data_IF_823599843661
#
_entry.id   IF_823599843661
#
_cell.length_a   1.000
_cell.length_b   1.000
_cell.length_c   1.000
_cell.angle_alpha   90.00
_cell.angle_beta   90.00
_cell.angle_gamma   90.00
#
_symmetry.space_group_name_H-M   'P 1'
#
loop_
_entity.id
_entity.type
_entity.pdbx_description
1 polymer ?
#
# COMPACT_ATOMS: atom_id res chain seq x y z
N UNK A 1 -4.73 -4.32 29.44
CA UNK A 1 -5.41 -2.86 29.53
C UNK A 1 -6.30 -2.35 28.74
N UNK A 2 -7.25 -3.23 28.14
CA UNK A 2 -7.83 -2.10 27.84
C UNK A 2 -8.92 -1.07 28.25
N UNK A 3 -8.96 0.33 27.98
CA UNK A 3 -9.88 1.07 29.15
C UNK A 3 -11.12 0.55 28.69
N UNK A 4 -11.63 0.05 30.26
CA UNK A 4 -13.01 0.10 30.39
C UNK A 4 -14.15 0.90 29.44
N UNK A 5 -15.08 0.71 28.72
CA UNK A 5 -16.17 1.41 28.34
C UNK A 5 -16.82 2.01 29.40
N UNK A 6 -16.91 3.36 29.34
CA UNK A 6 -17.84 4.00 29.82
C UNK A 6 -19.18 3.43 30.13
N UNK A 7 -19.75 3.88 31.43
CA UNK A 7 -21.37 3.29 32.12
C UNK A 7 -22.47 3.51 30.65
N UNK A 8 -22.28 4.83 30.13
CA UNK A 8 -23.51 5.08 29.15
C UNK A 8 -22.86 6.11 27.53
N UNK A 9 -21.80 5.50 27.45
CA UNK A 9 -21.68 6.23 25.35
C UNK A 9 -22.53 5.78 24.51
N UNK A 10 -22.90 6.56 23.45
CA UNK A 10 -24.17 6.02 22.46
C UNK A 10 -23.01 5.78 21.21
N UNK A 11 -23.71 4.44 20.66
CA UNK A 11 -23.73 4.40 19.50
C UNK A 11 -22.87 5.33 18.06
N UNK A 12 -21.95 5.09 17.07
CA UNK A 12 -22.11 5.81 15.82
C UNK A 12 -21.33 7.61 16.29
N UNK A 13 -21.07 7.74 17.79
CA UNK A 13 -20.74 8.22 18.43
C UNK A 13 -21.44 9.75 18.98
N UNK A 14 -23.10 9.23 18.65
CA UNK A 14 -24.04 10.50 19.15
C UNK A 14 -23.45 11.17 20.81
N UNK A 15 -23.69 12.28 20.89
CA UNK A 15 -23.56 13.05 22.40
C UNK A 15 -24.87 13.30 22.90
N UNK A 16 -24.99 13.31 24.40
CA UNK A 16 -25.99 13.64 24.92
C UNK A 16 -26.90 14.64 24.45
N UNK A 17 -26.43 15.95 23.72
CA UNK A 17 -27.07 16.90 22.91
C UNK A 17 -28.00 16.25 21.91
N UNK A 18 -27.31 15.19 21.14
CA UNK A 18 -28.17 14.66 19.92
C UNK A 18 -29.00 13.49 20.07
N UNK A 19 -29.09 13.19 21.24
CA UNK A 19 -30.29 12.01 22.22
C UNK A 19 -31.08 12.53 23.10
N UNK A 20 -30.90 13.79 23.66
CA UNK A 20 -31.75 14.67 24.66
C UNK A 20 -33.13 14.68 24.43
N UNK A 21 -33.42 15.04 23.05
CA UNK A 21 -35.08 14.96 22.60
C UNK A 21 -35.92 13.18 22.77
N UNK A 22 -35.14 12.60 22.48
CA UNK A 22 -35.17 11.18 22.47
C UNK A 22 -36.09 10.26 23.46
N UNK A 23 -36.74 9.81 23.82
CA UNK A 23 -37.40 9.09 24.76
C UNK A 23 -36.52 8.25 25.61
N UNK A 24 -36.84 7.87 26.85
CA UNK A 24 -35.99 7.17 27.70
C UNK A 24 -35.32 5.67 27.37
N UNK A 25 -36.44 4.96 26.06
CA UNK A 25 -36.52 3.87 25.51
C UNK A 25 -35.36 3.95 24.57
N UNK A 26 -35.90 5.04 23.43
CA UNK A 26 -34.56 5.07 22.61
C UNK A 26 -33.14 5.35 22.78
N UNK A 27 -33.14 6.49 24.16
CA UNK A 27 -32.02 6.32 24.74
C UNK A 27 -31.06 4.79 25.05
N UNK A 28 -32.00 4.31 25.49
CA UNK A 28 -31.60 3.03 26.45
C UNK A 28 -30.84 1.95 24.53
N UNK A 29 -31.94 2.10 23.79
CA UNK A 29 -31.31 1.27 22.30
C UNK A 29 -30.35 2.02 21.56
N UNK A 30 -29.85 2.96 21.85
CA UNK A 30 -28.51 3.69 21.52
C UNK A 30 -27.68 3.46 22.19
N UNK A 31 -28.02 2.73 23.63
CA UNK A 31 -26.61 2.93 24.26
C UNK A 31 -25.50 1.55 23.47
N UNK A 32 -24.41 1.75 23.99
CA UNK A 32 -23.62 0.81 23.77
C UNK A 32 -23.80 -0.38 24.55
N UNK A 33 -24.19 -0.53 25.58
CA UNK A 33 -24.59 -1.71 25.96
C UNK A 33 -25.65 -2.85 25.15
N UNK A 34 -26.48 -2.10 24.49
CA UNK A 34 -27.04 -2.42 23.19
C UNK A 34 -26.41 -2.84 22.03
N UNK A 35 -25.31 -1.62 22.11
CA UNK A 35 -24.50 -2.27 20.18
C UNK A 35 -24.04 -3.96 20.13
N UNK A 36 -23.34 -3.70 18.84
CA UNK A 36 -22.63 -4.79 18.46
C UNK A 36 -21.34 -4.70 18.96
N UNK A 37 -20.50 -5.66 18.72
CA UNK A 37 -19.04 -5.77 19.24
C UNK A 37 -18.51 -4.74 18.32
N UNK A 38 -18.93 -4.97 17.31
CA UNK A 38 -18.62 -3.51 16.08
C UNK A 38 -18.90 -2.30 16.33
N UNK A 39 -19.79 -1.80 16.82
CA UNK A 39 -20.19 -0.45 17.80
C UNK A 39 -19.22 -0.17 18.63
N UNK A 40 -18.79 -1.01 19.56
CA UNK A 40 -18.17 -0.88 20.48
C UNK A 40 -16.62 -0.74 19.89
N UNK A 41 -16.13 -1.29 18.73
CA UNK A 41 -14.83 -1.28 18.47
C UNK A 41 -14.83 0.26 17.38
N UNK A 42 -15.67 0.69 16.82
CA UNK A 42 -15.84 1.72 16.09
C UNK A 42 -16.19 3.10 17.55
N UNK A 43 -16.90 3.20 17.97
CA UNK A 43 -16.89 3.91 19.00
C UNK A 43 -14.92 4.75 19.85
N UNK A 44 -14.73 2.81 20.32
CA UNK A 44 -12.79 2.90 21.09
C UNK A 44 -12.44 4.20 19.91
N UNK A 45 -12.12 3.29 18.42
CA UNK A 45 -11.27 4.08 17.27
C UNK A 45 -11.65 5.79 17.38
N UNK A 46 -12.83 5.92 17.49
CA UNK A 46 -13.13 7.41 17.35
C UNK A 46 -12.61 7.79 18.58
N UNK A 47 -12.37 7.51 20.07
CA UNK A 47 -11.85 8.43 21.09
C UNK A 47 -10.55 7.77 20.58
N UNK A 48 -9.94 7.42 20.05
CA UNK A 48 -8.31 6.79 19.98
C UNK A 48 -8.14 7.72 18.64
N UNK A 49 -9.08 8.19 17.51
CA UNK A 49 -8.90 9.51 17.03
C UNK A 49 -9.05 10.67 17.48
N UNK A 50 -9.80 10.94 18.04
CA UNK A 50 -9.90 12.25 19.02
C UNK A 50 -8.55 12.89 19.78
N UNK A 51 -7.91 11.93 20.35
CA UNK A 51 -6.87 11.82 21.00
C UNK A 51 -5.86 12.18 20.58
N UNK A 52 -5.49 11.51 19.66
CA UNK A 52 -4.26 11.86 18.68
C UNK A 52 -4.23 12.17 17.98
N UNK A 53 -5.42 13.12 16.92
CA UNK A 53 -5.89 13.52 15.69
C UNK A 53 -4.69 15.09 16.10
N UNK A 54 -4.50 15.55 15.19
CA UNK A 54 -3.71 16.81 15.12
C UNK A 54 -4.40 18.21 14.84
N UNK A 55 -5.70 17.71 13.78
CA UNK A 55 -6.67 18.66 13.46
C UNK A 55 -8.09 18.05 13.41
N UNK A 56 -9.35 18.59 13.64
CA UNK A 56 -10.44 17.79 13.60
C UNK A 56 -10.58 17.06 12.43
N UNK A 57 -10.01 17.30 11.45
CA UNK A 57 -9.88 16.54 10.24
C UNK A 57 -8.77 15.42 10.12
N UNK A 58 -8.03 15.28 11.16
CA UNK A 58 -6.82 14.47 10.81
C UNK A 58 -7.08 12.68 11.12
N UNK A 59 -7.65 12.15 10.07
CA UNK A 59 -7.97 10.90 10.49
C UNK A 59 -6.94 10.10 9.96
N UNK A 60 -5.85 10.40 9.07
CA UNK A 60 -4.52 10.01 8.57
C UNK A 60 -3.29 9.90 9.07
N UNK A 61 -3.02 10.75 10.44
CA UNK A 61 -1.04 10.99 10.99
C UNK A 61 -0.90 9.47 11.42
N UNK A 62 0.52 9.60 11.10
CA UNK A 62 0.94 8.28 11.66
C UNK A 62 1.11 8.26 13.51
N UNK A 63 0.16 8.62 14.29
CA UNK A 63 -0.11 8.75 15.44
C UNK A 63 -1.28 8.16 15.51
N UNK A 64 -2.39 8.12 14.81
CA UNK A 64 -3.92 8.15 14.55
C UNK A 64 -3.63 6.85 14.00
N UNK A 65 -2.97 6.13 13.19
CA UNK A 65 -2.91 4.98 12.28
C UNK A 65 -2.61 4.07 13.59
N UNK A 66 -1.34 4.72 14.37
CA UNK A 66 -0.50 3.71 15.21
C UNK A 66 -2.22 3.04 16.07
N UNK A 67 -2.97 4.09 17.03
CA UNK A 67 -3.60 3.98 17.95
C UNK A 67 -4.93 3.09 17.04
N UNK A 68 -5.21 3.41 15.79
CA UNK A 68 -6.69 2.69 15.54
C UNK A 68 -6.14 1.10 14.77
N UNK A 69 -4.43 1.39 14.30
CA UNK A 69 -4.03 0.09 14.26
C UNK A 69 -4.16 -1.26 15.98
N UNK A 70 -4.11 -0.69 16.68
CA UNK A 70 -3.80 -0.87 18.05
C UNK A 70 -5.20 -1.53 18.36
N UNK A 71 -5.85 -1.09 18.09
CA UNK A 71 -7.45 -1.43 18.57
C UNK A 71 -8.10 -2.51 17.99
N UNK A 72 -7.59 -2.53 16.72
CA UNK A 72 -8.15 -3.86 15.69
C UNK A 72 -7.48 -4.85 15.99
N UNK A 73 -5.92 -4.50 16.35
CA UNK A 73 -5.12 -5.97 16.79
C UNK A 73 -5.71 -6.36 18.13
N UNK A 74 -5.72 -5.59 18.73
CA UNK A 74 -6.57 -6.11 20.29
C UNK A 74 -7.65 -6.94 20.13
N UNK A 75 -8.81 -6.00 18.90
CA UNK A 75 -10.14 -6.78 19.04
C UNK A 75 -9.39 -8.17 18.73
N UNK A 76 -9.08 -8.20 17.27
CA UNK A 76 -8.85 -9.52 16.30
C UNK A 76 -8.23 -10.39 17.54
N UNK A 77 -7.02 -10.06 18.35
CA UNK A 77 -6.36 -11.05 19.61
C UNK A 77 -7.32 -11.48 20.18
N UNK A 78 -8.41 -10.98 20.87
CA UNK A 78 -10.07 -11.12 21.33
C UNK A 78 -10.45 -12.35 20.63
N UNK A 79 -10.55 -11.74 19.48
CA UNK A 79 -11.83 -12.87 18.86
C UNK A 79 -10.72 -14.13 18.72
N UNK A 80 -9.55 -14.36 17.79
CA UNK A 80 -8.81 -15.56 17.88
C UNK A 80 -8.50 -16.38 19.57
N UNK A 81 -7.91 -15.37 20.76
CA UNK A 81 -8.29 -16.10 21.83
C UNK A 81 -10.01 -17.29 22.20
N UNK A 82 -10.66 -16.34 22.00
CA UNK A 82 -11.93 -16.96 22.42
C UNK A 82 -12.61 -18.46 21.01
N UNK A 83 -12.02 -18.13 19.82
CA UNK A 83 -12.15 -19.07 19.00
C UNK A 83 -11.15 -19.53 18.20
N UNK A 84 -10.25 -20.61 18.77
CA UNK A 84 -8.97 -21.24 18.69
C UNK A 84 -9.47 -22.05 17.20
N UNK A 85 -10.20 -22.87 16.74
CA UNK A 85 -10.28 -24.05 16.05
C UNK A 85 -11.13 -23.72 14.64
N UNK A 86 -11.82 -22.64 15.15
CA UNK A 86 -13.26 -21.76 13.91
C UNK A 86 -12.28 -21.86 12.54
N UNK A 87 -12.91 -22.24 11.05
CA UNK A 87 -13.14 -22.17 9.90
C UNK A 87 -12.83 -20.54 9.39
N UNK A 88 -11.44 -20.55 9.40
CA UNK A 88 -11.01 -18.98 9.18
C UNK A 88 -10.39 -18.20 9.97
N UNK A 89 -9.61 -19.38 11.47
CA UNK A 89 -8.89 -18.70 11.89
C UNK A 89 -7.29 -18.34 11.86
N UNK A 90 -7.04 -19.26 10.65
CA UNK A 90 -5.54 -18.93 9.75
C UNK A 90 -5.84 -17.74 8.84
N UNK A 91 -6.94 -17.52 8.59
CA UNK A 91 -7.55 -16.04 7.69
C UNK A 91 -6.99 -15.01 8.40
N UNK A 92 -7.83 -15.04 9.97
CA UNK A 92 -7.91 -14.11 10.95
C UNK A 92 -6.03 -13.97 11.57
N UNK A 93 -5.42 -15.10 11.67
CA UNK A 93 -4.03 -14.95 12.30
C UNK A 93 -3.34 -14.04 11.32
N UNK A 94 -3.09 -14.39 9.64
CA UNK A 94 -2.54 -13.49 9.06
C UNK A 94 -2.98 -12.16 8.61
N UNK A 95 -4.58 -11.74 8.87
CA UNK A 95 -5.17 -10.64 8.97
C UNK A 95 -4.26 -10.02 10.00
N UNK A 96 -3.88 -10.72 10.79
CA UNK A 96 -3.16 -10.33 12.13
C UNK A 96 -1.81 -9.79 12.43
N UNK A 97 -1.30 -10.78 11.32
CA UNK A 97 0.31 -9.74 11.16
C UNK A 97 -0.06 -8.87 10.05
N UNK A 98 -0.62 -9.09 9.20
CA UNK A 98 -0.57 -7.72 8.09
C UNK A 98 -0.39 -6.67 9.21
N UNK A 99 -1.88 -6.60 9.81
CA UNK A 99 -1.99 -5.07 10.74
C UNK A 99 -0.38 -5.09 11.41
N UNK A 100 0.04 -5.78 11.98
CA UNK A 100 1.39 -5.72 12.86
C UNK A 100 2.25 -5.13 12.20
N UNK A 101 2.14 -5.62 11.09
CA UNK A 101 3.14 -5.08 9.91
C UNK A 101 2.69 -3.18 9.75
N UNK A 102 1.69 -3.18 9.00
CA UNK A 102 1.30 -1.82 9.09
C UNK A 102 1.26 -1.29 10.34
N UNK A 103 1.38 -1.71 11.34
CA UNK A 103 1.64 -0.66 12.54
C UNK A 103 2.63 0.19 12.88
N UNK A 104 3.85 -1.16 12.41
CA UNK A 104 5.11 -1.16 12.75
C UNK A 104 5.97 0.14 11.36
N UNK A 105 5.24 -0.41 10.62
CA UNK A 105 5.77 0.90 9.56
C UNK A 105 5.12 2.60 9.49
N UNK A 106 4.33 2.51 10.20
CA UNK A 106 3.39 3.75 10.67
C UNK A 106 4.25 4.73 11.92
N UNK A 107 5.15 3.26 12.85
CA UNK A 107 5.85 3.71 13.92
C UNK A 107 7.18 4.22 13.38
N UNK A 108 7.75 3.40 12.29
CA UNK A 108 9.07 3.81 11.93
C UNK A 108 8.89 5.53 11.12
N UNK A 109 7.11 5.47 10.85
CA UNK A 109 7.46 6.42 9.93
C UNK A 109 7.22 7.72 11.30
N UNK A 110 6.59 7.79 12.38
CA UNK A 110 6.61 8.44 13.15
C UNK A 110 7.82 8.49 14.09
N UNK A 111 8.86 7.40 14.04
CA UNK A 111 9.91 7.41 14.98
C UNK A 111 10.70 8.80 13.81
N UNK A 112 10.63 8.98 12.53
CA UNK A 112 11.74 9.61 11.77
C UNK A 112 11.23 10.96 11.80
N UNK A 113 9.78 10.83 11.97
CA UNK A 113 9.63 12.38 11.99
C UNK A 113 9.48 13.52 13.07
N UNK A 114 9.04 12.25 14.21
CA UNK A 114 8.49 13.45 15.74
C UNK A 114 8.83 12.26 17.01
N UNK A 115 10.30 11.65 16.85
CA UNK A 115 10.20 11.38 17.74
C UNK A 115 9.62 11.75 19.30
N UNK A 116 9.71 12.40 20.04
CA UNK A 116 8.62 13.10 21.09
C UNK A 116 7.16 12.41 21.14
N UNK A 117 6.55 12.59 20.17
CA UNK A 117 5.63 12.60 19.86
C UNK A 117 5.35 10.46 19.84
N UNK A 118 6.20 9.96 18.83
CA UNK A 118 6.53 8.11 19.20
C UNK A 118 6.32 8.06 20.38
N UNK A 119 7.09 8.31 20.84
CA UNK A 119 7.60 7.92 22.59
C UNK A 119 5.78 8.20 23.72
N UNK A 120 5.63 9.57 23.25
CA UNK A 120 4.06 9.64 24.01
C UNK A 120 3.12 8.50 23.71
N UNK A 121 2.84 8.18 22.27
CA UNK A 121 1.84 7.54 22.11
C UNK A 121 2.08 5.94 21.92
N UNK A 122 3.42 5.48 21.85
CA UNK A 122 3.90 4.81 22.79
C UNK A 122 3.20 3.74 24.29
N UNK A 123 3.95 4.74 25.17
CA UNK A 123 3.91 4.80 26.31
C UNK A 123 1.63 5.05 26.51
N UNK A 124 0.96 5.79 26.31
CA UNK A 124 0.09 5.86 26.43
C UNK A 124 -1.01 4.79 25.67
N UNK A 125 -0.60 3.96 24.75
CA UNK A 125 -0.87 2.53 24.04
C UNK A 125 -0.37 1.50 24.82
N UNK A 126 0.59 1.78 25.38
CA UNK A 126 1.12 0.32 26.13
C UNK A 126 1.87 -0.26 25.34
N UNK A 127 2.86 0.33 24.18
CA UNK A 127 3.53 -0.81 22.89
C UNK A 127 4.76 -0.22 23.33
N UNK A 128 5.71 -1.06 23.43
CA UNK A 128 6.89 -1.41 23.57
C UNK A 128 7.62 -0.47 22.87
N UNK A 129 8.03 0.57 22.98
CA UNK A 129 9.69 1.59 22.71
C UNK A 129 9.97 0.88 21.40
N UNK A 130 10.44 0.03 20.20
CA UNK A 130 11.06 0.14 19.29
C UNK A 130 12.37 1.14 19.00
N UNK A 131 13.51 0.39 18.84
CA UNK A 131 14.52 1.82 18.59
C UNK A 131 14.65 1.50 16.58
N UNK A 132 14.10 1.84 15.95
CA UNK A 132 14.47 1.82 14.81
C UNK A 132 15.91 2.10 13.77
N UNK A 133 15.93 1.08 12.90
CA UNK A 133 17.54 1.34 12.33
C UNK A 133 17.02 2.92 10.97
N UNK A 134 17.62 3.32 10.90
CA UNK A 134 17.64 4.83 9.65
C UNK A 134 18.86 4.05 8.84
N UNK A 135 18.41 3.99 7.94
CA UNK A 135 19.35 3.69 6.88
C UNK A 135 19.77 5.01 6.36
N UNK A 136 20.59 5.13 5.97
CA UNK A 136 21.11 6.62 6.01
C UNK A 136 21.72 7.83 7.01
N UNK A 137 21.66 7.14 8.22
CA UNK A 137 22.25 8.25 9.33
C UNK A 137 23.91 7.96 9.60
N UNK A 138 24.50 9.37 9.28
CA UNK A 138 26.14 8.86 9.67
C UNK A 138 26.52 8.37 10.79
N UNK A 139 25.11 8.33 11.64
CA UNK A 139 25.71 7.55 12.92
C UNK A 139 26.08 5.87 12.69
N UNK A 140 26.62 4.99 12.82
CA UNK A 140 26.89 3.45 12.80
C UNK A 140 25.97 3.05 13.24
N UNK A 141 25.61 3.42 15.04
CA UNK A 141 25.01 3.08 15.75
C UNK A 141 23.82 2.89 15.25
N UNK A 142 23.08 3.88 14.39
CA UNK A 142 21.44 4.05 14.45
C UNK A 142 21.06 3.51 12.86
N UNK A 143 22.35 2.91 11.80
CA UNK A 143 22.38 2.23 11.10
C UNK A 143 21.75 0.72 11.06
N UNK A 144 21.95 0.18 12.68
CA UNK A 144 21.83 -1.23 12.95
C UNK A 144 20.66 -1.58 14.00
N UNK A 145 19.77 -1.67 14.38
CA UNK A 145 18.96 -1.93 15.04
C UNK A 145 19.22 -3.30 16.08
N UNK A 146 19.88 -3.09 17.09
CA UNK A 146 20.13 -4.87 17.94
C UNK A 146 19.38 -5.80 18.03
N UNK A 147 17.67 -5.09 18.12
CA UNK A 147 16.22 -6.02 18.53
C UNK A 147 15.99 -6.71 17.11
N UNK A 148 16.62 -5.69 15.87
CA UNK A 148 15.81 -6.59 14.07
C UNK A 148 15.82 -7.55 14.70
N UNK A 149 14.67 -8.14 14.11
CA UNK A 149 14.02 -9.50 13.30
C UNK A 149 14.93 -9.34 11.79
N UNK A 150 15.54 -10.35 11.49
CA UNK A 150 16.38 -10.45 10.18
C UNK A 150 16.29 -9.67 9.09
N UNK A 151 14.77 -9.46 8.98
CA UNK A 151 13.85 -9.17 7.56
C UNK A 151 14.41 -7.86 7.32
N UNK A 152 14.93 -6.29 8.14
CA UNK A 152 15.10 -5.20 7.81
C UNK A 152 16.56 -4.95 7.51
N UNK A 153 17.01 -6.07 7.63
CA UNK A 153 19.04 -6.09 7.42
C UNK A 153 18.60 -7.17 6.55
N UNK A 154 17.91 -8.22 5.69
CA UNK A 154 17.99 -8.46 4.72
C UNK A 154 17.31 -7.41 3.32
N UNK A 155 16.19 -7.13 3.66
CA UNK A 155 15.77 -5.83 3.09
C UNK A 155 16.91 -4.64 2.99
N UNK A 156 17.64 -4.02 3.79
CA UNK A 156 19.21 -3.48 3.67
C UNK A 156 20.48 -4.37 2.35
N UNK A 157 20.37 -5.89 3.40
CA UNK A 157 21.28 -5.97 2.34
C UNK A 157 20.89 -6.61 1.15
N UNK A 158 19.84 -7.09 0.52
CA UNK A 158 18.95 -6.99 -0.76
C UNK A 158 18.88 -5.45 -1.43
N UNK A 159 18.77 -4.54 -1.09
CA UNK A 159 19.03 -3.31 -1.50
C UNK A 159 20.37 -3.17 -2.08
N UNK A 160 21.84 -3.31 -0.90
CA UNK A 160 22.80 -3.30 -1.66
C UNK A 160 23.41 -4.09 -1.88
N UNK A 161 22.95 -5.28 -2.08
CA UNK A 161 23.12 -6.17 -3.27
C UNK A 161 22.28 -5.56 -4.90
N UNK A 162 21.35 -5.51 -4.46
CA UNK A 162 20.38 -4.84 -5.77
C UNK A 162 21.00 -3.17 -6.84
N UNK A 163 21.79 -2.62 -5.35
CA UNK A 163 22.20 -1.52 -5.99
C UNK A 163 23.96 -1.90 -6.77
N UNK A 164 24.28 -2.17 -5.94
CA UNK A 164 25.70 -2.93 -6.42
C UNK A 164 25.91 -3.83 -7.08
N UNK A 165 24.44 -4.65 -7.80
CA UNK A 165 24.73 -5.39 -9.00
C UNK A 165 24.24 -4.45 -9.65
N UNK A 166 22.94 -3.97 -10.45
CA UNK A 166 22.85 -2.88 -11.31
C UNK A 166 24.10 -1.80 -11.29
N UNK A 167 24.92 -1.41 -10.71
CA UNK A 167 26.02 -0.50 -10.71
C UNK A 167 27.20 -1.11 -10.56
N UNK A 168 27.58 -2.64 -10.91
CA UNK A 168 28.81 -2.95 -10.26
C UNK A 168 29.62 -2.50 -12.12
N UNK A 169 30.70 -2.38 -11.77
CA UNK A 169 31.22 -2.12 -13.40
C UNK A 169 31.56 -3.90 -14.09
N UNK A 170 30.74 -4.06 -14.94
CA UNK A 170 31.15 -5.49 -15.63
C UNK A 170 32.23 -5.71 -15.91
N UNK A 171 32.68 -6.58 -15.97
CA UNK A 171 33.91 -7.27 -16.53
C UNK A 171 33.87 -7.10 -18.04
N UNK A 172 34.24 -6.02 -19.26
CA UNK A 172 34.33 -5.61 -20.31
C UNK A 172 35.79 -6.60 -20.87
N UNK A 173 35.71 -7.50 -21.61
CA UNK A 173 36.81 -7.73 -22.46
C UNK A 173 36.72 -7.10 -23.41
N UNK A 174 38.19 -6.21 -23.78
CA UNK A 174 38.36 -5.85 -24.67
C UNK A 174 38.35 -6.09 -26.21
N UNK A 175 37.68 -5.85 -27.07
CA UNK A 175 37.57 -6.43 -28.20
C UNK A 175 38.97 -6.51 -29.08
N UNK A 176 39.38 -5.97 -29.03
CA UNK A 176 40.87 -5.94 -30.11
C UNK A 176 41.53 -6.66 -29.41
N UNK A 177 42.28 -6.77 -27.33
CA UNK A 177 43.11 -7.55 -27.01
C UNK A 177 42.81 -8.75 -25.77
N UNK A 178 41.49 -8.59 -25.98
CA UNK A 178 40.36 -9.63 -24.99
C UNK A 178 41.17 -10.28 -23.70
N UNK A 179 41.68 -8.94 -23.31
CA UNK A 179 42.12 -8.91 -22.07
C UNK A 179 41.00 -8.25 -21.10
N UNK A 180 41.18 -8.35 -19.94
CA UNK A 180 39.47 -8.28 -19.50
C UNK A 180 39.68 -6.46 -18.23
N UNK A 181 38.69 -5.58 -18.97
CA UNK A 181 39.32 -4.68 -18.55
C UNK A 181 38.50 -4.28 -17.12
N UNK A 182 38.87 -3.64 -16.42
CA UNK A 182 38.45 -3.43 -15.15
C UNK A 182 37.79 -1.76 -14.75
N UNK A 183 36.45 -1.38 -15.00
CA UNK A 183 36.30 -0.02 -15.33
C UNK A 183 36.06 0.24 -13.62
N UNK A 184 36.28 1.53 -12.59
CA UNK A 184 35.51 2.01 -11.28
C UNK A 184 34.18 2.61 -12.11
N UNK A 185 33.97 2.87 -12.63
CA UNK A 185 32.15 3.38 -13.02
C UNK A 185 32.33 2.35 -14.76
N UNK A 186 30.78 2.57 -14.65
CA UNK A 186 30.34 1.84 -16.10
C UNK A 186 30.59 2.75 -16.94
N UNK A 187 31.61 2.40 -17.98
CA UNK A 187 31.30 3.17 -19.09
C UNK A 187 30.32 3.43 -19.80
N UNK A 188 30.04 5.03 -20.19
CA UNK A 188 28.78 5.53 -20.29
C UNK A 188 28.59 4.94 -21.91
N UNK A 189 27.96 3.75 -22.16
CA UNK A 189 27.54 3.79 -23.62
C UNK A 189 27.19 5.27 -23.92
N UNK A 190 27.61 5.13 -25.28
CA UNK A 190 26.59 6.26 -26.01
C UNK A 190 25.57 6.22 -26.69
N UNK A 191 24.15 7.14 -26.17
CA UNK A 191 22.98 6.59 -26.47
C UNK A 191 23.22 6.37 -27.79
N UNK A 192 22.52 4.93 -28.10
CA UNK A 192 22.18 3.85 -29.33
C UNK A 192 21.87 5.23 -30.66
N UNK A 193 22.43 5.09 -31.52
CA UNK A 193 21.86 6.06 -32.24
C UNK A 193 20.56 5.62 -32.88
N UNK A 194 19.62 4.90 -32.70
CA UNK A 194 18.23 4.36 -32.75
C UNK A 194 17.64 4.82 -31.60
N UNK A 195 17.87 5.27 -30.03
CA UNK A 195 17.41 5.91 -29.67
C UNK A 195 16.07 7.04 -30.40
N UNK A 196 15.28 6.74 -29.50
CA UNK A 196 14.11 7.63 -30.10
C UNK A 196 13.42 7.46 -31.69
N UNK A 197 14.32 6.15 -32.41
CA UNK A 197 13.70 5.62 -33.58
C UNK A 197 12.79 4.98 -33.45
N UNK A 198 11.83 4.10 -34.52
CA UNK A 198 10.89 3.21 -34.55
C UNK A 198 12.00 2.08 -35.02
N UNK A 199 11.60 1.59 -33.76
CA UNK A 199 12.34 -0.31 -33.84
C UNK A 199 11.47 -1.16 -34.64
N UNK A 200 11.77 -1.72 -35.79
CA UNK A 200 11.28 -3.02 -36.38
C UNK A 200 11.06 -3.83 -35.20
N UNK A 201 9.98 -4.31 -34.91
CA UNK A 201 9.81 -5.11 -33.96
C UNK A 201 9.37 -6.44 -34.95
N UNK A 202 9.49 -7.37 -34.78
CA UNK A 202 8.95 -8.74 -35.29
C UNK A 202 7.65 -8.93 -34.98
N UNK A 203 6.75 -9.34 -35.54
CA UNK A 203 5.58 -9.66 -34.76
C UNK A 203 5.53 -10.92 -34.23
N UNK A 204 5.73 -11.88 -32.98
CA UNK A 204 6.09 -12.66 -32.26
C UNK A 204 4.38 -13.61 -31.83
N UNK A 205 4.78 -14.50 -33.11
CA UNK A 205 3.25 -15.71 -32.98
C UNK A 205 3.45 -16.55 -31.62
N UNK A 206 2.94 -15.78 -29.98
CA UNK A 206 2.47 -16.12 -29.13
C UNK A 206 0.94 -17.19 -29.51
N UNK A 207 1.26 -18.20 -28.70
CA UNK A 207 0.38 -19.59 -28.46
C UNK A 207 -0.60 -18.69 -27.52
N UNK A 208 -0.30 -18.15 -26.57
CA UNK A 208 -0.44 -17.69 -25.16
C UNK A 208 -1.91 -16.85 -25.60
N UNK A 209 -2.78 -16.74 -25.02
CA UNK A 209 -4.11 -16.09 -24.79
C UNK A 209 -3.46 -14.62 -23.90
N UNK A 210 -4.34 -13.86 -24.48
CA UNK A 210 -6.03 -13.66 -25.03
C UNK A 210 -5.71 -13.61 -26.73
N UNK A 211 -4.41 -13.60 -27.20
CA UNK A 211 -4.62 -13.90 -29.05
C UNK A 211 -3.36 -14.47 -29.64
N UNK A 212 -3.72 -15.78 -29.62
CA UNK A 212 -3.81 -17.20 -30.58
C UNK A 212 -3.70 -16.60 -31.84
N UNK A 213 -2.69 -16.86 -32.71
CA UNK A 213 -2.83 -16.26 -34.38
C UNK A 213 -3.24 -17.04 -34.87
N UNK A 214 -4.57 -16.83 -35.32
CA UNK A 214 -5.26 -17.53 -36.56
C UNK A 214 -4.53 -17.70 -38.12
N UNK A 215 -4.60 -18.99 -38.97
CA UNK A 215 -4.17 -19.10 -39.63
C UNK A 215 -3.55 -17.63 -40.36
N UNK A 216 -5.40 -16.81 -40.83
CA UNK A 216 -5.30 -15.61 -41.73
C UNK A 216 -4.31 -14.70 -40.92
N UNK A 217 -4.02 -14.41 -40.27
CA UNK A 217 -2.61 -13.58 -39.82
C UNK A 217 -1.37 -13.56 -39.96
N UNK A 218 -0.89 -15.23 -40.53
CA UNK A 218 0.41 -15.68 -40.54
C UNK A 218 0.43 -15.88 -42.29
N UNK A 219 -0.25 -15.69 -42.56
CA UNK A 219 -0.58 -15.43 -44.29
C UNK A 219 -0.70 -13.87 -45.02
N UNK A 220 -0.56 -13.32 -43.95
CA UNK A 220 -0.45 -11.79 -43.58
C UNK A 220 -1.74 -11.14 -44.40
N UNK A 221 -2.86 -11.96 -44.44
CA UNK A 221 -4.44 -11.02 -45.05
C UNK A 221 -5.28 -10.63 -44.05
N UNK A 222 -4.45 -9.86 -42.76
CA UNK A 222 -5.54 -9.16 -42.34
C UNK A 222 -5.98 -8.06 -42.68
N UNK A 223 -6.95 -7.60 -42.51
CA UNK A 223 -7.64 -6.59 -42.56
C UNK A 223 -7.52 -5.88 -41.18
N UNK A 224 -6.15 -4.63 -41.52
CA UNK A 224 -6.09 -3.66 -40.29
C UNK A 224 -6.88 -2.57 -40.21
N UNK A 225 -8.12 -2.44 -39.76
CA UNK A 225 -9.07 -1.42 -39.31
C UNK A 225 -7.74 -0.22 -39.10
N UNK A 226 -8.21 1.21 -39.88
CA UNK A 226 -7.73 2.18 -38.62
C UNK A 226 -8.30 2.59 -37.28
N UNK A 227 -7.58 2.11 -36.57
CA UNK A 227 -7.77 3.07 -35.30
C UNK A 227 -8.91 4.09 -35.17
N UNK A 228 -8.35 4.95 -35.85
CA UNK A 228 -8.93 5.92 -35.85
C UNK A 228 -10.00 6.48 -36.53
N UNK A 229 -10.49 5.25 -37.88
CA UNK A 229 -11.67 5.71 -38.44
C UNK A 229 -12.69 4.91 -37.37
N UNK A 230 -13.84 5.67 -38.04
CA UNK A 230 -15.05 6.14 -37.71
C UNK A 230 -15.64 4.46 -37.84
N UNK A 231 -15.65 3.51 -36.89
CA UNK A 231 -16.41 2.48 -36.80
C UNK A 231 -17.69 2.16 -37.21
N UNK A 232 -18.20 0.93 -37.64
CA UNK A 232 -19.58 0.39 -37.97
C UNK A 232 -20.12 0.80 -36.98
N UNK A 233 -21.26 2.03 -36.96
CA UNK A 233 -21.72 2.61 -35.70
C UNK A 233 -21.59 3.49 -35.22
N UNK A 234 -20.24 4.54 -35.28
CA UNK A 234 -20.09 6.25 -35.82
C UNK A 234 -20.87 6.74 -36.31
N UNK A 235 -21.63 7.51 -35.56
CA UNK A 235 -22.70 8.82 -35.74
C UNK A 235 -21.77 10.02 -35.87
N UNK A 236 -21.00 10.96 -37.22
CA UNK A 236 -20.48 11.47 -37.02
C UNK A 236 -21.71 12.85 -36.00
N UNK A 237 -21.68 13.92 -35.28
CA UNK A 237 -22.71 14.51 -34.70
C UNK A 237 -22.67 15.17 -35.89
N UNK A 238 -24.28 15.47 -36.02
CA UNK A 238 -24.83 16.46 -37.13
C UNK A 238 -24.39 17.54 -37.32
N UNK A 239 -23.70 18.21 -37.83
CA UNK A 239 -23.23 19.24 -38.59
C UNK A 239 -23.77 19.62 -39.78
N UNK A 240 -24.88 20.52 -39.44
CA UNK A 240 -25.40 21.03 -40.56
C UNK A 240 -24.54 21.52 -41.57
N UNK A 241 -24.68 20.75 -42.97
CA UNK A 241 -23.84 21.36 -44.21
C UNK A 241 -22.73 20.48 -45.00
N UNK A 242 -23.23 20.34 -45.76
CA UNK A 242 -22.90 19.70 -47.16
C UNK A 242 -21.81 18.44 -47.20
N UNK A 243 -22.69 17.51 -47.99
CA UNK A 243 -22.24 16.39 -48.59
C UNK A 243 -21.56 14.91 -48.25
N UNK A 244 -22.66 14.18 -48.16
CA UNK A 244 -22.31 12.72 -47.53
C UNK A 244 -21.30 12.08 -49.13
N UNK A 245 -20.56 11.04 -49.05
CA UNK A 245 -19.66 10.65 -50.15
C UNK A 245 -20.49 9.32 -50.60
N UNK A 246 -20.26 9.30 -51.94
CA UNK A 246 -20.77 8.14 -52.63
C UNK A 246 -20.12 6.45 -52.09
N UNK A 247 -20.58 5.64 -52.37
CA UNK A 247 -20.31 4.75 -52.24
C UNK A 247 -19.61 3.71 -53.49
N UNK A 248 -18.35 3.71 -53.84
CA UNK A 248 -18.29 2.36 -54.44
C UNK A 248 -17.86 0.78 -53.76
#
# INVERSE_FOLDING_TARGET
MRAQVPKEPYVWNLTDDDVKHLSPEMRRCLSLRCGSSEDVSNWRKHQLIRKFQRSASDTNSPAVRIAVLTEKIMRLRAHLLRNPGTRGHQAAKISMSMRLSKRQKAMKLLYKSDFTLYRHVCQELGIRCVRFAVPGSKDPSKMVNPQAVDGDRARFLIRQRMYHAKYRPRELRDTETNKLIRYTRHPMEPVPASHGKAIATPQQVSRAWPYGVRGDRVAGQQVVYNPTAAGPGYWPAKFDGLGGPVQN
#
